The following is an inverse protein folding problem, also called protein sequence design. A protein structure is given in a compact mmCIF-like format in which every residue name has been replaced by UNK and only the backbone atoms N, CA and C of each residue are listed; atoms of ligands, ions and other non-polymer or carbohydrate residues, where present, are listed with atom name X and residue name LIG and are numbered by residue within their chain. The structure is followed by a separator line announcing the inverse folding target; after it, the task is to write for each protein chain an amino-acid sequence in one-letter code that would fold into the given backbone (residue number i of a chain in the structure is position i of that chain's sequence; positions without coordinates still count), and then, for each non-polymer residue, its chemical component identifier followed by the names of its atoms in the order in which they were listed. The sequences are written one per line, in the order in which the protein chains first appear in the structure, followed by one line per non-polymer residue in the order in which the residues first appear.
data_IF_916243686654
#
_entry.id   IF_916243686654
#
_cell.length_a   1.000
_cell.length_b   1.000
_cell.length_c   1.000
_cell.angle_alpha   90.00
_cell.angle_beta   90.00
_cell.angle_gamma   90.00
#
_symmetry.space_group_name_H-M   'P 1'
#
loop_
_entity.id
_entity.type
_entity.pdbx_description
1 polymer ?
#
# COMPACT_ATOMS: atom_id res chain seq x y z
N UNK A 1 35.75 -9.23 -10.30
CA UNK A 1 34.73 -9.21 -11.67
C UNK A 1 33.61 -9.80 -10.61
N UNK A 2 32.80 -9.26 -10.05
CA UNK A 2 31.59 -9.51 -9.22
C UNK A 2 30.43 -8.83 -9.35
N UNK A 3 30.08 -7.74 -10.36
CA UNK A 3 29.23 -6.89 -10.22
C UNK A 3 28.43 -6.27 -10.78
N UNK A 4 27.95 -7.80 -11.72
CA UNK A 4 27.07 -8.08 -12.92
C UNK A 4 26.15 -8.70 -12.94
N UNK A 5 26.09 -9.60 -11.53
CA UNK A 5 24.63 -10.38 -11.03
C UNK A 5 23.90 -9.31 -10.01
N UNK A 6 24.30 -9.10 -9.21
CA UNK A 6 23.33 -7.80 -8.64
C UNK A 6 22.49 -7.40 -8.97
N UNK A 7 22.64 -6.70 -10.31
CA UNK A 7 22.15 -5.72 -10.90
C UNK A 7 21.22 -6.12 -12.21
N UNK A 8 21.36 -7.62 -12.62
CA UNK A 8 20.73 -8.51 -13.00
C UNK A 8 19.28 -9.08 -12.29
N UNK A 9 20.31 -9.51 -11.56
CA UNK A 9 18.68 -10.00 -10.48
C UNK A 9 17.59 -9.15 -9.57
N UNK A 10 18.72 -8.06 -9.65
CA UNK A 10 17.64 -6.59 -8.87
C UNK A 10 16.60 -5.90 -10.46
N UNK A 11 17.01 -5.97 -11.73
CA UNK A 11 15.72 -5.49 -12.64
C UNK A 11 15.05 -6.87 -12.85
N UNK A 12 14.97 -8.16 -12.61
CA UNK A 12 14.41 -8.94 -13.29
C UNK A 12 13.60 -9.39 -12.11
N UNK A 13 13.63 -8.74 -10.42
CA UNK A 13 12.77 -8.91 -9.36
C UNK A 13 11.62 -7.55 -9.63
N UNK A 14 12.60 -6.58 -10.05
CA UNK A 14 11.48 -5.33 -10.34
C UNK A 14 10.43 -5.73 -11.70
N UNK A 15 11.00 -6.09 -12.73
CA UNK A 15 9.96 -6.62 -13.73
C UNK A 15 8.69 -7.51 -13.40
N UNK A 16 9.26 -9.21 -12.28
CA UNK A 16 8.39 -9.69 -11.38
C UNK A 16 7.49 -9.03 -11.08
N UNK A 17 7.52 -7.82 -10.10
CA UNK A 17 6.97 -7.24 -9.27
C UNK A 17 5.83 -6.41 -10.09
N UNK A 18 6.56 -5.82 -11.19
CA UNK A 18 5.47 -4.72 -11.82
C UNK A 18 4.11 -5.93 -12.75
N UNK A 19 4.69 -7.01 -12.68
CA UNK A 19 3.38 -8.09 -13.30
C UNK A 19 2.64 -8.41 -12.47
N UNK A 20 3.40 -8.81 -11.35
CA UNK A 20 2.63 -9.54 -10.37
C UNK A 20 1.14 -9.02 -10.14
N UNK A 21 -0.07 -9.27 -10.37
CA UNK A 21 -1.13 -9.13 -10.05
C UNK A 21 -1.96 -9.42 -8.30
N UNK A 22 -1.22 -10.22 -7.72
CA UNK A 22 -1.19 -10.96 -6.72
C UNK A 22 -0.87 -10.25 -5.68
N UNK A 23 -2.14 -9.76 -4.64
CA UNK A 23 -1.19 -8.71 -3.11
C UNK A 23 0.00 -9.92 -2.32
N UNK A 24 0.70 -9.57 -1.77
CA UNK A 24 0.87 -8.27 -1.80
C UNK A 24 1.50 -7.35 -2.97
N UNK A 25 1.29 -6.44 -3.58
CA UNK A 25 1.81 -5.96 -4.89
C UNK A 25 2.26 -4.21 -4.73
N UNK A 26 3.27 -3.98 -5.42
CA UNK A 26 3.95 -2.54 -5.73
C UNK A 26 3.48 -2.10 -6.97
N UNK A 27 3.28 -0.87 -6.80
CA UNK A 27 3.87 -0.47 -8.31
C UNK A 27 3.85 1.01 -8.03
N UNK A 28 5.10 1.29 -9.05
CA UNK A 28 5.71 2.66 -9.22
C UNK A 28 4.55 4.21 -9.41
N UNK A 29 4.37 4.87 -8.61
CA UNK A 29 3.23 6.52 -8.33
C UNK A 29 4.02 6.82 -9.81
N UNK A 30 4.92 7.32 -10.07
CA UNK A 30 5.77 7.80 -10.95
C UNK A 30 4.90 7.24 -12.43
N UNK A 31 4.78 6.06 -12.91
CA UNK A 31 3.53 5.54 -13.86
C UNK A 31 2.68 6.33 -14.07
N UNK A 32 1.86 7.01 -12.88
CA UNK A 32 0.60 7.15 -13.08
C UNK A 32 0.40 9.11 -13.27
N UNK A 33 -0.17 9.16 -14.49
CA UNK A 33 -0.32 10.42 -15.09
C UNK A 33 -1.66 11.25 -14.09
N UNK A 34 -1.26 12.71 -13.44
CA UNK A 34 -2.01 12.90 -12.59
C UNK A 34 -2.38 12.29 -11.22
N UNK A 35 -1.64 11.50 -10.73
CA UNK A 35 -2.12 10.59 -9.62
C UNK A 35 -2.91 10.34 -9.92
N UNK A 36 -4.09 9.53 -10.61
CA UNK A 36 -5.09 8.85 -10.68
C UNK A 36 -4.62 7.21 -11.21
N UNK A 37 -4.53 6.42 -10.03
CA UNK A 37 -4.32 5.10 -10.45
C UNK A 37 -5.73 4.49 -10.87
N UNK A 38 -5.91 3.27 -11.57
CA UNK A 38 -6.95 2.17 -11.74
C UNK A 38 -6.08 1.40 -12.12
N UNK A 39 -6.76 0.34 -10.74
CA UNK A 39 -5.56 -1.40 -11.01
C UNK A 39 -6.66 -2.25 -10.71
N UNK A 40 -6.75 -3.66 -10.87
CA UNK A 40 -6.72 -4.75 -10.88
C UNK A 40 -5.61 -5.75 -10.19
N UNK A 41 -6.42 -6.26 -9.35
CA UNK A 41 -5.32 -7.24 -8.42
C UNK A 41 -6.18 -8.42 -7.78
N UNK A 42 -6.05 -9.70 -7.38
CA UNK A 42 -6.07 -10.50 -6.89
C UNK A 42 -5.63 -10.78 -5.30
N UNK A 43 -6.32 -10.84 -4.29
CA UNK A 43 -6.58 -11.16 -3.14
C UNK A 43 -6.46 -12.94 -2.67
N UNK A 44 -5.56 -13.71 -2.80
CA UNK A 44 -5.72 -14.80 -2.91
C UNK A 44 -6.52 -15.17 -1.46
N UNK A 45 -6.34 -16.85 -1.42
CA UNK A 45 -6.97 -17.07 -0.17
C UNK A 45 -5.71 -17.73 0.59
N UNK A 46 -5.81 -17.07 2.23
CA UNK A 46 -4.65 -17.60 3.32
C UNK A 46 -5.38 -18.60 3.89
N UNK A 47 -4.52 -19.72 4.24
CA UNK A 47 -4.47 -20.60 4.84
C UNK A 47 -5.23 -20.99 6.36
N UNK A 48 -4.85 -19.01 6.46
CA UNK A 48 -5.13 -19.22 8.45
C UNK A 48 -6.08 -18.07 8.44
N UNK A 49 -6.69 -17.43 7.36
CA UNK A 49 -7.68 -16.33 7.61
C UNK A 49 -8.52 -16.31 5.88
N UNK A 50 -9.56 -16.64 6.36
CA UNK A 50 -10.67 -16.82 4.79
C UNK A 50 -10.94 -15.05 4.66
N UNK A 51 -10.49 -14.43 5.29
CA UNK A 51 -10.55 -12.91 4.81
C UNK A 51 -9.80 -11.88 5.73
N UNK A 52 -8.91 -11.77 5.34
CA UNK A 52 -7.37 -11.88 5.93
C UNK A 52 -7.27 -9.83 5.66
N UNK A 53 -7.63 -8.67 6.58
CA UNK A 53 -7.19 -7.91 6.69
C UNK A 53 -6.59 -6.81 5.66
N UNK A 54 -6.39 -5.87 4.88
CA UNK A 54 -5.94 -5.59 3.91
C UNK A 54 -6.11 -3.92 3.76
N UNK A 55 -4.27 -3.38 3.57
CA UNK A 55 -4.35 -2.00 3.69
C UNK A 55 -3.99 -1.15 1.85
N UNK A 56 -4.54 -0.39 1.30
CA UNK A 56 -3.65 0.58 0.51
C UNK A 56 -3.32 1.75 0.78
N UNK A 57 -2.03 1.34 0.18
CA UNK A 57 -0.93 2.86 0.81
C UNK A 57 0.16 2.73 0.09
N UNK A 58 1.04 3.28 0.84
CA UNK A 58 2.58 3.34 0.12
C UNK A 58 3.83 2.59 0.70
N UNK A 59 4.43 2.15 0.29
CA UNK A 59 5.40 1.85 0.78
C UNK A 59 7.34 2.86 0.01
N UNK A 60 7.84 2.76 1.87
CA UNK A 60 8.79 4.09 1.04
C UNK A 60 10.11 2.56 2.18
N UNK A 61 11.15 2.59 1.04
CA UNK A 61 12.33 2.13 1.17
C UNK A 61 13.22 3.66 1.00
N UNK A 62 14.35 2.92 1.34
CA UNK A 62 15.76 3.51 1.93
C UNK A 62 17.16 2.76 2.19
N UNK A 63 18.28 3.43 1.97
CA UNK A 63 19.31 2.60 2.75
C UNK A 63 19.53 3.07 4.36
N UNK A 64 18.62 4.12 4.82
CA UNK A 64 19.17 4.06 6.15
C UNK A 64 18.10 4.58 6.85
N UNK A 65 17.43 3.57 7.83
CA UNK A 65 16.34 3.54 8.93
C UNK A 65 15.57 4.96 9.77
N UNK A 66 16.67 6.25 9.60
CA UNK A 66 16.07 7.35 10.44
C UNK A 66 15.63 7.78 9.44
N UNK A 67 16.31 8.18 8.28
CA UNK A 67 15.93 8.92 6.87
C UNK A 67 14.71 8.36 6.84
N UNK A 68 14.87 6.99 6.29
CA UNK A 68 13.22 6.58 6.19
C UNK A 68 12.21 6.81 7.40
N UNK A 69 12.36 6.96 8.58
CA UNK A 69 11.06 6.83 9.24
C UNK A 69 10.85 8.42 9.81
N UNK A 70 12.04 9.02 9.18
CA UNK A 70 11.69 11.29 8.93
C UNK A 70 10.75 11.22 7.70
N UNK A 71 11.36 10.43 6.58
CA UNK A 71 10.48 10.78 5.63
C UNK A 71 8.85 10.33 5.55
N UNK A 72 8.77 9.27 6.25
CA UNK A 72 7.28 8.84 6.54
C UNK A 72 6.45 9.85 7.68
N UNK A 73 7.80 9.75 8.42
CA UNK A 73 6.94 11.28 9.73
C UNK A 73 6.31 12.87 9.25
N UNK A 74 7.22 13.01 8.02
CA UNK A 74 7.06 14.07 7.25
C UNK A 74 5.62 13.82 6.47
N UNK A 75 5.68 12.57 6.00
CA UNK A 75 4.28 12.41 4.93
C UNK A 75 2.80 12.43 5.62
N UNK A 76 3.13 11.88 7.23
CA UNK A 76 1.97 12.00 8.04
C UNK A 76 1.28 13.26 8.54
N UNK A 77 2.23 14.24 8.23
CA UNK A 77 2.03 15.42 8.36
C UNK A 77 1.67 16.71 7.33
N UNK A 78 2.29 15.99 5.89
CA UNK A 78 2.06 17.00 4.82
C UNK A 78 0.66 16.91 4.36
N UNK A 79 -0.58 16.46 5.16
CA UNK A 79 -1.90 16.37 4.80
C UNK A 79 -1.85 15.83 2.96
N UNK A 80 -1.04 14.67 2.54
CA UNK A 80 -1.55 13.91 1.99
C UNK A 80 -2.48 13.10 1.70
N UNK A 81 -3.68 13.67 0.59
CA UNK A 81 -5.21 13.00 0.57
C UNK A 81 -5.27 12.60 -0.38
N UNK A 82 -6.07 11.72 -0.10
CA UNK A 82 -6.71 10.74 -1.68
C UNK A 82 -8.50 10.04 -1.64
N UNK A 83 -9.08 10.20 -2.73
CA UNK A 83 -9.81 9.40 -3.25
C UNK A 83 -10.02 7.68 -2.78
N UNK A 84 -10.02 7.20 -2.27
CA UNK A 84 -9.91 5.78 -2.09
C UNK A 84 -11.07 5.09 -2.91
N UNK A 85 -11.26 3.95 -3.74
CA UNK A 85 -12.10 3.29 -3.98
C UNK A 85 -11.86 1.93 -4.32
N UNK A 86 -12.30 1.09 -3.32
CA UNK A 86 -12.42 -0.49 -3.67
C UNK A 86 -13.34 -1.10 -3.89
N UNK A 87 -13.54 -1.98 -5.35
CA UNK A 87 -14.84 -2.96 -5.80
C UNK A 87 -14.24 -3.90 -6.18
N UNK A 88 -14.76 -5.27 -5.18
CA UNK A 88 -14.70 -6.15 -5.31
C UNK A 88 -15.14 -6.73 -7.22
N UNK A 89 -14.55 -7.63 -7.97
CA UNK A 89 -15.07 -7.73 -8.91
C UNK A 89 -15.72 -9.11 -8.84
N UNK A 90 -16.76 -9.35 -9.78
CA UNK A 90 -17.82 -10.63 -9.48
C UNK A 90 -18.64 -11.09 -11.04
N UNK A 91 -18.77 -11.85 -11.48
CA UNK A 91 -19.58 -12.13 -12.29
C UNK A 91 -20.67 -11.68 -13.00
N UNK A 92 -21.33 -10.78 -11.67
CA UNK A 92 -22.94 -9.93 -12.01
C UNK A 92 -22.62 -8.34 -12.04
N UNK A 93 -21.24 -8.16 -11.95
CA UNK A 93 -20.71 -6.54 -11.71
C UNK A 93 -19.38 -6.62 -10.51
N UNK A 94 -19.41 -5.45 -10.10
CA UNK A 94 -19.00 -5.21 -9.12
C UNK A 94 -19.59 -4.62 -7.69
N UNK A 95 -18.74 -5.06 -6.27
CA UNK A 95 -19.79 -4.28 -5.43
C UNK A 95 -18.70 -3.58 -4.75
N UNK A 96 -19.21 -2.61 -3.93
CA UNK A 96 -18.36 -1.60 -2.58
C UNK A 96 -17.56 -2.20 -2.18
N UNK A 97 -16.55 -2.31 -1.95
CA UNK A 97 -16.10 -2.85 -0.66
C UNK A 97 -16.20 -1.38 0.27
N UNK A 98 -16.56 -2.01 1.63
CA UNK A 98 -16.57 -0.98 3.25
C UNK A 98 -14.87 -0.78 3.51
N UNK A 99 -14.37 0.72 3.54
CA UNK A 99 -13.22 0.86 3.89
C UNK A 99 -12.89 1.72 4.93
N UNK A 100 -12.12 1.76 5.81
CA UNK A 100 -11.73 2.20 6.89
C UNK A 100 -10.34 3.32 6.78
N UNK A 101 -10.56 4.38 7.76
CA UNK A 101 -8.87 4.99 7.78
C UNK A 101 -8.76 5.40 9.05
N UNK A 102 -7.41 5.86 9.46
CA UNK A 102 -6.68 6.17 10.69
C UNK A 102 -7.95 8.04 10.66
N UNK A 103 -8.49 7.93 12.06
CA UNK A 103 -8.47 9.28 12.19
C UNK A 103 -7.80 10.01 13.81
N UNK A 104 -6.73 11.02 13.56
CA UNK A 104 -5.97 11.49 14.81
C UNK A 104 -6.82 12.01 15.75
N UNK A 105 -7.17 11.16 17.06
CA UNK A 105 -7.99 11.92 18.16
C UNK A 105 -7.28 12.68 19.31
N UNK A 106 -5.81 12.66 19.50
CA UNK A 106 -4.83 13.09 20.43
C UNK A 106 -3.47 13.41 19.67
N UNK A 107 -2.76 13.59 20.37
CA UNK A 107 -0.92 13.67 20.33
C UNK A 107 -0.51 12.10 20.41
N UNK A 108 -0.67 11.70 19.34
CA UNK A 108 -0.30 10.52 18.87
C UNK A 108 -1.10 9.54 19.11
N UNK A 109 -2.32 9.74 19.20
CA UNK A 109 -3.35 8.34 19.15
C UNK A 109 -3.88 8.59 17.71
N UNK A 110 -4.54 7.71 17.59
CA UNK A 110 -5.35 7.40 16.35
C UNK A 110 -5.93 6.07 16.28
N UNK A 111 -7.33 6.60 16.07
CA UNK A 111 -8.32 5.52 16.00
C UNK A 111 -9.39 5.33 14.44
N UNK A 112 -9.52 4.09 14.18
CA UNK A 112 -10.23 3.70 13.07
C UNK A 112 -11.53 4.51 12.92
N UNK A 113 -12.01 5.08 11.86
CA UNK A 113 -13.37 5.54 11.49
C UNK A 113 -13.30 4.95 10.20
N UNK A 114 -14.90 4.83 9.54
CA UNK A 114 -15.13 4.52 8.50
C UNK A 114 -14.81 5.21 7.50
N UNK A 115 -14.36 5.57 5.94
CA UNK A 115 -14.50 5.69 4.98
C UNK A 115 -15.60 6.10 4.19
N UNK A 116 -15.98 7.73 4.39
CA UNK A 116 -17.30 8.10 4.05
C UNK A 116 -17.13 7.87 2.68
N UNK A 117 -18.40 7.80 2.02
CA UNK A 117 -18.88 7.47 0.57
C UNK A 117 -17.91 8.26 -0.30
N UNK A 118 -17.93 9.40 -0.50
CA UNK A 118 -17.20 10.21 -1.20
C UNK A 118 -15.17 9.00 -1.61
N UNK A 119 -15.17 8.59 -0.68
CA UNK A 119 -13.76 7.66 -0.41
C UNK A 119 -12.81 8.34 -0.37
N UNK A 120 -12.90 9.94 0.16
CA UNK A 120 -11.80 10.72 0.97
C UNK A 120 -10.96 10.23 1.80
N UNK A 121 -10.13 10.11 1.73
CA UNK A 121 -8.98 9.65 2.77
C UNK A 121 -8.06 11.05 2.89
N UNK A 122 -8.37 11.89 4.12
CA UNK A 122 -7.60 13.11 4.55
C UNK A 122 -5.98 13.18 4.48
N UNK A 123 -5.32 11.82 5.17
CA UNK A 123 -3.99 11.97 5.40
C UNK A 123 -3.70 10.00 5.42
N UNK A 124 -2.25 10.17 5.11
CA UNK A 124 -1.54 9.03 5.75
C UNK A 124 -1.60 8.71 7.27
N UNK A 125 -1.18 7.29 7.61
CA UNK A 125 -1.68 7.15 8.85
C UNK A 125 -0.21 5.32 8.61
N UNK A 126 -0.15 5.43 9.86
CA UNK A 126 0.77 4.16 9.93
C UNK A 126 0.34 3.03 9.65
N UNK A 127 0.24 1.49 8.95
CA UNK A 127 -0.31 0.49 9.09
C UNK A 127 1.02 -0.17 8.40
N UNK A 128 1.31 -1.29 9.17
CA UNK A 128 2.25 -2.18 9.31
C UNK A 128 1.98 -3.62 8.00
N UNK A 129 2.39 -3.93 7.09
CA UNK A 129 2.37 -5.34 5.83
C UNK A 129 2.62 -6.30 6.96
N UNK A 130 2.33 -7.68 6.50
CA UNK A 130 2.41 -8.70 7.01
C UNK A 130 3.98 -9.07 6.64
N UNK A 131 5.32 -9.05 7.45
CA UNK A 131 6.24 -9.18 6.92
C UNK A 131 6.60 -10.55 6.13
N UNK A 132 5.98 -11.83 6.55
CA UNK A 132 6.48 -12.67 5.78
C UNK A 132 5.47 -13.30 4.40
N UNK A 133 4.35 -12.49 4.43
CA UNK A 133 3.79 -12.14 2.84
C UNK A 133 4.77 -11.29 2.28
N UNK A 134 5.24 -10.63 2.76
CA UNK A 134 6.04 -9.41 2.02
C UNK A 134 7.41 -10.02 1.34
N UNK A 135 8.42 -10.53 2.42
CA UNK A 135 9.39 -11.25 2.01
C UNK A 135 9.42 -12.37 1.04
N UNK A 136 7.86 -13.26 1.26
CA UNK A 136 7.52 -14.43 0.02
C UNK A 136 7.39 -13.83 -1.64
N UNK A 137 6.84 -12.77 -1.43
CA UNK A 137 6.52 -11.82 -2.82
C UNK A 137 7.56 -10.92 -2.94
N UNK A 138 9.08 -11.16 -2.72
CA UNK A 138 10.11 -10.81 -2.91
C UNK A 138 10.26 -9.10 -2.77
N UNK A 139 9.30 -8.25 -2.08
CA UNK A 139 8.86 -7.01 -1.91
C UNK A 139 9.48 -6.31 -0.21
N UNK A 140 9.88 -7.37 0.55
CA UNK A 140 10.65 -6.92 1.46
C UNK A 140 12.19 -7.91 2.02
N UNK A 141 12.74 -7.24 2.73
CA UNK A 141 14.18 -8.10 3.40
C UNK A 141 13.84 -7.27 4.42
N UNK A 142 14.90 -8.17 5.36
CA UNK A 142 15.25 -7.43 6.91
C UNK A 142 16.77 -6.39 6.37
N UNK A 143 17.43 -6.67 5.31
CA UNK A 143 18.66 -5.66 4.91
C UNK A 143 17.96 -4.25 4.15
N UNK A 144 17.21 -4.16 3.89
CA UNK A 144 16.06 -3.14 3.37
C UNK A 144 15.26 -2.11 4.31
N UNK A 145 16.15 -1.15 4.70
CA UNK A 145 14.89 -0.24 5.95
C UNK A 145 13.90 0.02 4.99
N UNK A 146 12.58 0.04 5.36
CA UNK A 146 11.37 -0.09 5.09
C UNK A 146 10.26 1.07 6.09
N UNK A 147 9.23 1.47 5.76
CA UNK A 147 8.47 2.26 5.94
C UNK A 147 6.53 2.37 5.53
N UNK A 148 6.12 1.91 5.65
CA UNK A 148 4.57 1.72 5.75
C UNK A 148 3.46 2.38 6.08
N UNK A 149 2.87 3.24 4.77
CA UNK A 149 1.52 4.18 5.28
C UNK A 149 0.51 4.14 4.41
N UNK A 150 -0.93 3.87 5.20
CA UNK A 150 -1.97 3.81 4.72
C UNK A 150 -2.73 4.75 4.00
N UNK A 151 -3.27 5.10 3.26
CA UNK A 151 -4.90 5.77 2.58
C UNK A 151 -6.19 5.47 3.49
N UNK A 152 -6.04 3.67 3.24
CA UNK A 152 -7.41 3.24 3.51
C UNK A 152 -7.15 1.83 4.00
N UNK A 153 -7.48 1.02 4.99
CA UNK A 153 -7.83 -0.66 4.94
C UNK A 153 -9.41 -1.37 4.96
N UNK A 154 -9.21 -2.32 4.76
CA UNK A 154 -10.48 -2.91 4.88
C UNK A 154 -10.10 -4.16 5.79
N UNK A 155 -10.81 -4.76 7.44
CA UNK A 155 -10.45 -5.34 8.33
C UNK A 155 -11.18 -7.04 7.71
N UNK A 156 -11.44 -6.83 6.42
CA UNK A 156 -11.75 -8.07 5.90
C UNK A 156 -12.14 -8.24 4.27
N UNK A 157 -11.17 -9.07 4.01
CA UNK A 157 -11.54 -9.37 2.12
C UNK A 157 -11.45 -10.02 2.04
N UNK A 158 -12.87 -10.89 1.28
CA UNK A 158 -12.28 -12.42 0.92
C UNK A 158 -11.62 -12.80 -0.70
N UNK A 159 -11.32 -13.45 -0.80
CA UNK A 159 -10.67 -14.38 -2.07
C UNK A 159 -11.07 -13.92 -3.16
N UNK A 160 -10.50 -13.40 -4.05
CA UNK A 160 -11.15 -12.66 -5.37
C UNK A 160 -10.09 -11.43 -6.36
N UNK A 161 -10.55 -11.19 -7.31
CA UNK A 161 -10.70 -10.21 -7.85
C UNK A 161 -11.13 -8.90 -7.51
N UNK A 162 -10.48 -7.67 -7.59
CA UNK A 162 -10.28 -6.39 -6.89
C UNK A 162 -10.37 -5.29 -7.87
N UNK A 163 -10.56 -3.94 -7.94
CA UNK A 163 -10.41 -3.10 -8.95
C UNK A 163 -10.27 -1.75 -7.42
N UNK A 164 -9.19 -1.30 -7.64
CA UNK A 164 -8.72 -0.36 -6.81
C UNK A 164 -8.98 0.89 -7.72
N UNK A 165 -9.52 2.16 -7.66
CA UNK A 165 -9.74 3.45 -7.93
C UNK A 165 -9.16 4.71 -6.99
N UNK A 166 -7.79 4.92 -7.27
CA UNK A 166 -7.03 5.53 -6.31
C UNK A 166 -6.92 6.94 -6.76
N UNK A 167 -7.46 8.20 -6.08
CA UNK A 167 -6.76 9.51 -7.00
C UNK A 167 -6.41 10.43 -5.44
N UNK A 168 -5.12 11.01 -5.93
CA UNK A 168 -4.05 11.72 -5.08
C UNK A 168 -4.62 12.97 -5.16
N UNK A 169 -5.59 13.90 -4.56
CA UNK A 169 -6.32 14.87 -4.32
C UNK A 169 -5.31 16.09 -4.03
N UNK A 170 -4.73 15.80 -3.07
CA UNK A 170 -3.65 17.00 -2.69
C UNK A 170 -2.00 16.32 -1.73
N UNK A 171 -1.16 17.45 -2.49
CA UNK A 171 -0.31 17.39 -1.88
C UNK A 171 0.69 16.21 -2.78
N UNK A 172 0.48 15.85 -3.88
CA UNK A 172 0.98 14.93 -4.38
C UNK A 172 2.45 14.48 -5.05
N UNK A 173 2.55 15.95 -5.25
CA UNK A 173 4.31 16.57 -5.37
C UNK A 173 5.12 15.89 -3.84
N UNK A 174 4.79 15.81 -2.40
CA UNK A 174 5.07 15.31 -1.57
C UNK A 174 5.56 13.84 -1.54
N UNK A 175 4.54 12.82 -1.95
CA UNK A 175 4.96 11.84 -2.77
C UNK A 175 5.62 11.34 -3.98
N UNK A 176 6.13 12.60 -4.68
CA UNK A 176 6.53 12.33 -5.82
C UNK A 176 7.88 13.07 -5.50
N UNK A 177 8.41 13.93 -4.32
CA UNK A 177 9.73 14.21 -3.96
C UNK A 177 10.37 12.30 -2.98
N UNK A 178 9.50 11.68 -3.17
CA UNK A 178 10.29 10.49 -2.41
C UNK A 178 10.37 9.30 -3.11
N UNK A 179 10.86 8.55 -3.11
CA UNK A 179 10.28 7.28 -3.87
C UNK A 179 9.74 5.90 -3.27
N UNK A 180 8.03 6.96 -3.24
CA UNK A 180 7.49 6.27 -2.20
C UNK A 180 6.55 5.58 -3.66
N UNK A 181 6.06 3.62 -3.56
CA UNK A 181 5.41 3.38 -4.12
C UNK A 181 3.98 2.53 -3.61
N UNK A 182 3.22 2.29 -4.41
CA UNK A 182 2.01 2.23 -4.41
C UNK A 182 2.04 1.08 -3.86
N UNK A 183 1.79 0.54 -2.62
CA UNK A 183 1.25 -1.06 -1.82
C UNK A 183 -0.11 -0.95 -1.79
N UNK A 184 -0.62 -1.92 -2.03
CA UNK A 184 -1.39 -3.35 -1.71
C UNK A 184 -1.09 -4.26 -0.62
N UNK A 185 -1.94 -4.56 0.49
CA UNK A 185 -0.52 -5.71 1.31
C UNK A 185 -1.54 -5.85 2.25
N UNK A 186 -1.20 -7.43 2.87
CA UNK A 186 -2.42 -8.15 4.32
C UNK A 186 -1.62 -6.76 5.43
N UNK A 187 -2.58 -6.66 6.20
CA UNK A 187 -2.03 -6.31 7.52
C UNK A 187 -1.82 -7.07 8.45
N UNK A 188 -0.41 -6.49 9.20
CA UNK A 188 0.33 -7.25 10.52
C UNK A 188 -0.67 -7.27 11.53
N UNK A 189 -1.27 -8.60 11.73
CA UNK A 189 -1.61 -8.80 12.97
C UNK A 189 -1.36 -8.43 14.27
N UNK A 190 0.10 -8.00 14.23
CA UNK A 190 0.42 -8.20 15.75
C UNK A 190 1.01 -9.84 15.93
N UNK A 191 1.68 -9.88 17.40
CA UNK A 191 1.21 -10.92 17.91
C UNK A 191 0.83 -10.65 19.29
#
# INVERSE_FOLDING_TARGET
MQSSTATANTHLAKEQADMRTAIPLVRSLAQFDNGEVELEFDVPAQSDDATPPVFIGILLNGNDPGAVADIADRLKRADVAAVVRLERVQPAGSAIVPLERGQRVGRGEETSVALAADGLSPRLFSMDADFATMEEAGLASLEVPSEELAFAYSTSLQAGRYRLKLHITRNAEELAKTNAQLLIAYINKGK
#
